data_IF_361751929390
#
_entry.id   IF_361751929390
#
_cell.length_a   1.000
_cell.length_b   1.000
_cell.length_c   1.000
_cell.angle_alpha   90.00
_cell.angle_beta   90.00
_cell.angle_gamma   90.00
#
_symmetry.space_group_name_H-M   'P 1'
#
loop_
_entity.id
_entity.type
_entity.pdbx_description
1 polymer ?
#
# COMPACT_ATOMS: atom_id res chain seq x y z
N UNK A 1 7.38 14.77 -21.37
CA UNK A 1 7.59 13.94 -20.16
C UNK A 1 6.45 13.49 -19.55
N UNK A 2 6.04 12.15 -19.17
CA UNK A 2 5.23 11.40 -18.59
C UNK A 2 4.53 12.17 -17.78
N UNK A 3 3.28 12.96 -17.54
CA UNK A 3 3.02 13.64 -16.24
C UNK A 3 2.56 12.86 -15.20
N UNK A 4 2.56 11.55 -15.33
CA UNK A 4 1.52 10.68 -14.45
C UNK A 4 2.68 9.82 -13.36
N UNK A 5 1.76 10.33 -12.28
CA UNK A 5 2.63 9.93 -10.87
C UNK A 5 1.91 8.16 -10.34
N UNK A 6 2.54 7.41 -9.60
CA UNK A 6 2.26 6.13 -8.84
C UNK A 6 2.82 6.66 -7.45
N UNK A 7 1.99 6.86 -6.37
CA UNK A 7 2.40 6.05 -4.89
C UNK A 7 2.35 4.86 -4.33
N UNK A 8 3.99 4.25 -4.07
CA UNK A 8 3.38 2.76 -3.77
C UNK A 8 4.21 2.83 -2.08
N UNK A 9 3.40 2.03 -1.21
CA UNK A 9 3.51 1.82 -0.50
C UNK A 9 4.29 0.37 0.07
N UNK A 10 5.27 -0.36 1.03
CA UNK A 10 5.55 -1.35 0.66
C UNK A 10 7.06 -1.24 -0.58
N UNK A 11 7.46 -0.37 -1.01
CA UNK A 11 8.03 -0.59 -2.18
C UNK A 11 9.63 -1.12 -1.84
N UNK A 12 10.01 -1.40 -0.67
CA UNK A 12 11.30 -1.75 -0.21
C UNK A 12 11.50 -3.18 -1.08
N UNK A 13 10.65 -3.88 -1.44
CA UNK A 13 11.18 -5.36 -1.44
C UNK A 13 9.67 -6.05 -2.36
N UNK A 14 9.59 -7.23 -2.85
CA UNK A 14 8.74 -7.80 -3.22
C UNK A 14 7.72 -6.91 -4.19
N UNK A 15 6.43 -7.27 -4.02
CA UNK A 15 5.04 -6.95 -5.53
C UNK A 15 5.45 -5.30 -5.27
N UNK A 16 5.77 -4.76 -4.39
CA UNK A 16 5.77 -3.15 -4.13
C UNK A 16 7.04 -2.94 -5.06
N UNK A 17 8.33 -3.62 -4.53
CA UNK A 17 9.39 -2.96 -5.79
C UNK A 17 9.47 -3.45 -6.88
N UNK A 18 8.78 -4.04 -7.66
CA UNK A 18 8.76 -4.92 -9.17
C UNK A 18 7.80 -4.00 -9.36
N UNK A 19 6.83 -3.53 -9.38
CA UNK A 19 6.25 -2.39 -9.58
C UNK A 19 6.91 -1.29 -10.02
N UNK A 20 7.70 -0.63 -8.37
CA UNK A 20 7.92 0.25 -8.78
C UNK A 20 9.00 0.37 -9.87
N UNK A 21 9.61 -0.78 -10.19
CA UNK A 21 10.95 -0.55 -11.42
C UNK A 21 9.92 -0.34 -12.81
N UNK A 22 8.85 -1.17 -12.42
CA UNK A 22 8.30 -1.66 -13.59
C UNK A 22 7.23 -0.25 -14.48
N UNK A 23 6.75 0.33 -13.21
CA UNK A 23 6.44 1.52 -13.64
C UNK A 23 7.08 2.91 -14.04
N UNK A 24 8.25 3.06 -13.41
CA UNK A 24 9.70 3.72 -13.89
C UNK A 24 10.02 3.56 -15.36
N UNK A 25 10.40 2.04 -15.42
CA UNK A 25 10.66 2.26 -16.54
C UNK A 25 9.76 2.68 -17.99
N UNK A 26 8.42 2.48 -17.70
CA UNK A 26 7.59 3.06 -18.45
C UNK A 26 7.14 4.35 -18.30
N UNK A 27 8.21 5.04 -17.49
CA UNK A 27 8.14 6.60 -17.85
C UNK A 27 7.39 7.41 -16.88
N UNK A 28 6.66 6.41 -15.30
CA UNK A 28 6.16 7.16 -14.25
C UNK A 28 6.59 7.84 -13.54
N UNK A 29 6.57 8.53 -13.26
CA UNK A 29 7.14 9.42 -11.78
C UNK A 29 6.60 8.41 -10.72
N UNK A 30 7.17 7.74 -9.96
CA UNK A 30 7.40 6.37 -9.02
C UNK A 30 7.44 7.13 -7.42
N UNK A 31 6.48 7.70 -6.61
CA UNK A 31 6.83 7.41 -5.12
C UNK A 31 6.91 6.37 -4.14
N UNK A 32 8.13 5.58 -3.85
CA UNK A 32 8.07 4.55 -3.12
C UNK A 32 8.59 4.75 -2.38
N UNK A 33 7.50 4.28 -1.37
CA UNK A 33 7.63 4.62 0.50
C UNK A 33 7.89 2.92 1.17
N UNK A 34 8.65 2.97 1.75
CA UNK A 34 8.69 1.89 2.84
C UNK A 34 9.52 1.95 4.32
N UNK A 35 9.96 1.43 5.25
CA UNK A 35 10.52 1.86 6.91
C UNK A 35 11.84 1.60 6.38
N UNK A 36 12.49 0.89 5.34
CA UNK A 36 13.80 0.48 5.15
C UNK A 36 14.72 1.45 4.39
N UNK A 37 15.01 2.53 4.54
CA UNK A 37 15.49 3.75 3.51
C UNK A 37 16.57 3.20 2.98
N UNK A 38 17.13 2.19 3.27
CA UNK A 38 18.41 1.96 2.32
C UNK A 38 17.95 1.21 1.07
N UNK A 39 16.77 0.31 1.41
CA UNK A 39 16.45 -0.42 0.12
C UNK A 39 15.58 0.60 -0.81
N UNK A 40 14.74 1.52 -0.33
CA UNK A 40 14.46 2.69 -1.16
C UNK A 40 15.88 3.67 -1.56
N UNK A 41 16.54 3.72 -1.29
CA UNK A 41 17.58 4.63 -1.82
C UNK A 41 18.06 3.14 -2.73
N UNK A 42 18.72 2.23 -2.73
CA UNK A 42 19.15 1.21 -3.91
C UNK A 42 18.19 1.15 -4.65
N UNK A 43 16.56 1.29 -4.48
CA UNK A 43 15.86 1.30 -5.69
C UNK A 43 15.56 2.80 -6.54
N UNK A 44 15.97 3.81 -5.63
CA UNK A 44 16.12 4.93 -6.17
C UNK A 44 17.69 4.70 -7.73
N UNK A 45 18.24 4.18 -7.35
CA UNK A 45 19.64 4.43 -7.84
C UNK A 45 19.70 3.74 -9.37
N UNK A 46 18.38 2.44 -9.25
CA UNK A 46 17.83 2.00 -10.18
C UNK A 46 17.53 2.61 -11.58
N UNK A 47 16.65 3.85 -11.50
CA UNK A 47 15.66 4.40 -11.86
C UNK A 47 15.85 6.08 -11.85
N UNK A 48 15.58 6.96 -12.45
CA UNK A 48 15.77 8.24 -12.33
C UNK A 48 14.33 8.49 -11.55
N UNK A 49 13.36 7.81 -12.58
CA UNK A 49 11.97 8.23 -12.08
C UNK A 49 11.55 7.53 -10.66
N UNK A 50 12.65 7.22 -9.59
CA UNK A 50 11.89 6.65 -8.53
C UNK A 50 12.43 7.47 -7.47
N UNK A 51 11.61 7.56 -6.20
CA UNK A 51 11.97 8.92 -5.51
C UNK A 51 11.46 8.25 -3.95
N UNK A 52 12.49 8.17 -3.20
CA UNK A 52 12.41 7.54 -1.93
C UNK A 52 11.70 8.35 -0.90
N UNK A 53 10.60 7.98 -0.12
CA UNK A 53 10.03 8.64 0.61
C UNK A 53 9.64 7.73 1.46
N UNK A 54 10.38 7.72 3.00
CA UNK A 54 10.29 7.21 3.94
C UNK A 54 9.27 6.86 4.56
N UNK A 55 8.72 5.81 5.28
CA UNK A 55 7.38 6.14 6.24
C UNK A 55 7.29 4.67 6.75
N UNK A 56 6.46 4.92 8.00
CA UNK A 56 5.57 3.53 8.51
C UNK A 56 4.92 4.16 8.42
N UNK A 57 3.48 3.15 8.02
CA UNK A 57 2.21 3.15 7.78
C UNK A 57 1.60 3.04 8.73
N UNK A 58 2.35 2.40 9.97
CA UNK A 58 1.70 2.93 11.57
C UNK A 58 1.84 4.20 12.19
N UNK A 59 2.09 4.86 11.16
CA UNK A 59 2.72 6.41 11.89
C UNK A 59 1.15 7.28 11.17
N UNK A 60 0.34 7.42 11.72
CA UNK A 60 -1.20 8.06 11.17
C UNK A 60 -0.77 9.64 10.43
N UNK A 61 -0.15 10.51 11.40
CA UNK A 61 0.79 11.73 11.02
C UNK A 61 1.34 11.61 9.97
N UNK A 62 2.32 10.89 10.19
CA UNK A 62 3.60 10.60 9.38
C UNK A 62 2.67 10.18 7.91
N UNK A 63 1.99 9.44 7.64
CA UNK A 63 1.32 9.41 6.20
C UNK A 63 0.64 10.85 5.96
N UNK A 64 0.52 11.44 6.64
CA UNK A 64 -0.34 12.65 6.04
C UNK A 64 1.10 13.74 5.76
N UNK A 65 2.13 13.45 6.22
CA UNK A 65 3.13 14.46 5.90
C UNK A 65 3.84 14.17 4.69
N UNK A 66 4.03 12.31 4.64
CA UNK A 66 4.59 11.95 3.19
C UNK A 66 3.76 12.13 2.17
N UNK A 67 2.47 12.53 2.02
CA UNK A 67 1.44 12.29 0.95
C UNK A 67 1.76 13.90 0.72
N UNK A 68 1.80 14.46 1.69
CA UNK A 68 1.56 15.80 0.95
C UNK A 68 2.91 16.71 0.21
N UNK A 69 4.09 15.68 1.09
CA UNK A 69 5.33 15.91 0.16
C UNK A 69 5.40 15.80 -1.49
N UNK A 70 4.86 14.37 -1.38
CA UNK A 70 4.77 13.63 -2.89
C UNK A 70 3.72 14.56 -3.85
N UNK A 71 2.74 14.98 -3.07
CA UNK A 71 1.60 16.06 -3.57
C UNK A 71 2.40 17.29 -4.22
N UNK A 72 3.20 17.81 -3.11
CA UNK A 72 4.03 19.00 -3.33
C UNK A 72 5.72 18.75 -4.73
N UNK A 73 5.86 17.47 -4.88
CA UNK A 73 6.83 17.38 -5.56
C UNK A 73 6.25 17.30 -6.91
N UNK A 74 5.09 16.34 -6.56
CA UNK A 74 4.58 16.06 -8.58
C UNK A 74 3.40 16.63 -8.35
N UNK A 75 2.31 17.58 -8.26
CA UNK A 75 1.76 17.87 -8.38
C UNK A 75 0.42 16.91 -8.47
N UNK A 76 0.44 16.15 -9.54
CA UNK A 76 -0.38 14.90 -9.64
C UNK A 76 -0.21 13.95 -9.26
N UNK A 77 -1.27 13.10 -8.77
CA UNK A 77 -0.91 11.64 -8.29
C UNK A 77 -2.09 10.94 -8.77
N UNK A 78 -2.14 10.11 -9.50
CA UNK A 78 -2.78 9.03 -10.94
C UNK A 78 -3.42 7.97 -9.79
N UNK A 79 -2.16 6.88 -8.96
CA UNK A 79 -2.48 5.81 -8.77
C UNK A 79 -1.75 5.98 -7.02
N UNK A 80 -2.21 5.76 -6.42
CA UNK A 80 -2.15 5.05 -4.67
C UNK A 80 -1.80 3.62 -4.78
N UNK A 81 -1.19 2.67 -4.81
CA UNK A 81 -0.79 1.52 -4.40
C UNK A 81 -0.30 1.39 -3.37
N UNK A 82 -1.22 0.61 -2.53
CA UNK A 82 -0.88 -0.07 -1.10
C UNK A 82 -0.77 -1.23 -0.81
N UNK A 83 0.85 -1.77 -0.53
CA UNK A 83 1.55 -3.36 -0.59
C UNK A 83 1.91 -3.30 0.55
N UNK A 84 2.15 -2.63 1.54
CA UNK A 84 2.55 -2.27 3.25
C UNK A 84 2.28 -3.92 3.93
N UNK A 85 2.52 -4.68 3.74
CA UNK A 85 1.77 -5.74 4.47
C UNK A 85 2.89 -6.63 5.68
N UNK A 86 2.83 -7.00 6.67
CA UNK A 86 3.62 -7.97 7.37
C UNK A 86 3.00 -9.50 7.62
N UNK A 87 3.40 -10.51 7.20
CA UNK A 87 3.22 -11.85 7.64
C UNK A 87 3.74 -12.50 8.91
N UNK A 88 3.43 -12.79 9.88
CA UNK A 88 4.22 -13.34 11.52
C UNK A 88 3.62 -14.67 11.50
N UNK A 89 3.77 -15.81 11.63
CA UNK A 89 2.74 -17.13 11.81
C UNK A 89 2.59 -16.99 13.10
N UNK A 90 2.91 -16.17 14.06
CA UNK A 90 2.78 -16.70 15.69
C UNK A 90 4.11 -17.67 16.09
N UNK A 91 3.93 -18.03 17.51
CA UNK A 91 3.96 -19.24 18.34
C UNK A 91 3.12 -20.35 17.57
N UNK A 92 3.97 -21.99 17.46
CA UNK A 92 2.99 -22.78 17.07
C UNK A 92 2.07 -23.48 18.53
N UNK A 93 0.82 -23.32 17.89
CA UNK A 93 0.26 -23.92 18.70
C UNK A 93 -0.77 -23.27 20.29
N UNK A 94 -0.53 -22.09 20.11
CA UNK A 94 -0.57 -20.55 20.62
C UNK A 94 -1.73 -20.08 20.20
N UNK A 95 -2.67 -19.24 20.72
CA UNK A 95 -3.21 -17.55 20.15
C UNK A 95 -2.54 -16.55 20.65
N UNK A 96 -1.65 -16.08 19.93
CA UNK A 96 -0.85 -14.98 20.29
C UNK A 96 -2.06 -13.46 20.07
N UNK A 97 -2.82 -12.79 20.92
CA UNK A 97 -3.14 -11.74 20.62
C UNK A 97 -2.31 -10.81 20.07
N UNK A 98 -1.16 -10.44 20.89
CA UNK A 98 -0.50 -9.38 20.60
C UNK A 98 0.04 -9.77 18.74
N UNK A 99 0.49 -10.72 18.83
CA UNK A 99 0.99 -11.13 17.50
C UNK A 99 0.05 -10.60 16.66
N UNK A 100 -1.31 -10.88 16.59
CA UNK A 100 -2.16 -10.29 15.96
C UNK A 100 -3.03 -9.06 16.03
N UNK A 101 -2.54 -8.65 16.83
CA UNK A 101 -2.91 -6.77 16.86
C UNK A 101 -1.82 -6.13 16.44
N UNK A 102 -0.40 -6.50 16.29
CA UNK A 102 0.00 -5.80 15.29
C UNK A 102 0.45 -6.51 13.94
N UNK A 103 0.16 -7.46 13.51
CA UNK A 103 -0.48 -7.78 12.25
C UNK A 103 -1.45 -6.79 11.54
N UNK A 104 -2.47 -6.61 12.29
CA UNK A 104 -3.39 -5.52 11.88
C UNK A 104 -3.60 -4.91 12.00
N UNK A 105 -2.50 -4.07 13.10
CA UNK A 105 -1.96 -2.68 13.22
C UNK A 105 -0.84 -2.30 11.63
N UNK A 106 -0.14 -2.99 11.33
CA UNK A 106 0.41 -2.97 10.15
C UNK A 106 -0.62 -3.00 8.88
N UNK A 107 -0.96 -4.30 9.00
CA UNK A 107 -1.57 -4.75 7.33
C UNK A 107 -3.13 -3.85 7.12
N UNK A 108 -3.69 -3.55 8.36
CA UNK A 108 -4.83 -3.00 7.80
C UNK A 108 -5.54 -1.62 8.19
N UNK A 109 -4.92 -1.16 9.78
CA UNK A 109 -4.46 0.29 10.19
C UNK A 109 -3.49 1.04 9.59
N UNK A 110 -2.47 0.52 8.92
CA UNK A 110 -1.08 1.02 8.33
C UNK A 110 -1.78 1.34 6.61
N UNK A 111 -2.62 0.58 6.28
CA UNK A 111 -3.14 0.68 4.77
C UNK A 111 -4.57 1.63 5.18
N UNK A 112 -5.18 1.49 5.79
CA UNK A 112 -6.46 2.78 6.09
C UNK A 112 -5.83 4.40 6.40
N UNK A 113 -4.42 4.20 7.19
CA UNK A 113 -3.70 5.47 7.21
C UNK A 113 -3.50 6.27 6.12
N UNK A 114 -2.97 5.03 5.08
CA UNK A 114 -2.45 5.66 3.99
C UNK A 114 -3.95 5.89 2.93
N UNK A 115 -4.75 5.42 2.96
CA UNK A 115 -5.76 5.70 2.25
C UNK A 115 -6.54 7.17 2.84
N UNK A 116 -6.72 6.95 4.00
CA UNK A 116 -6.58 8.72 4.77
C UNK A 116 -5.98 9.76 4.21
N UNK A 117 -5.12 9.58 4.12
CA UNK A 117 -4.22 10.15 3.57
C UNK A 117 -4.53 11.07 1.85
N UNK A 118 -4.99 10.40 1.11
CA UNK A 118 -5.34 10.48 -0.10
C UNK A 118 -6.50 10.79 -0.53
N UNK A 119 -7.47 10.62 0.84
CA UNK A 119 -9.19 11.00 0.77
C UNK A 119 -9.55 12.02 0.00
N UNK A 120 -9.08 13.36 0.48
CA UNK A 120 -9.83 14.16 0.58
C UNK A 120 -8.94 14.49 -1.39
N UNK A 121 -8.15 15.04 -1.07
CA UNK A 121 -7.05 14.64 -2.59
C UNK A 121 -8.25 13.79 -3.67
N UNK A 122 -8.32 12.51 -3.55
CA UNK A 122 -8.99 11.80 -4.26
C UNK A 122 -10.36 12.79 -4.83
N UNK A 123 -10.85 12.99 -3.88
CA UNK A 123 -12.38 13.55 -3.91
C UNK A 123 -12.28 14.91 -4.45
N UNK A 124 -11.80 15.46 -4.22
CA UNK A 124 -11.35 16.89 -5.02
C UNK A 124 -11.25 16.53 -6.10
N UNK A 125 -10.22 15.78 -6.46
CA UNK A 125 -9.25 15.69 -8.10
C UNK A 125 -10.24 15.38 -9.07
N UNK A 126 -11.27 14.24 -8.15
CA UNK A 126 -12.76 13.78 -9.05
C UNK A 126 -11.97 12.86 -10.35
N UNK A 127 -10.92 12.01 -9.75
CA UNK A 127 -10.40 11.02 -10.62
C UNK A 127 -8.91 10.29 -9.77
N UNK A 128 -8.59 9.29 -10.41
CA UNK A 128 -7.80 8.27 -9.89
C UNK A 128 -7.98 7.07 -9.43
N UNK A 129 -6.73 6.66 -8.83
CA UNK A 129 -7.25 4.67 -8.52
C UNK A 129 -6.37 4.85 -7.07
N UNK A 130 -7.38 3.71 -6.73
CA UNK A 130 -6.73 3.27 -5.22
C UNK A 130 -6.74 1.96 -5.39
N UNK A 131 -5.46 1.43 -5.35
CA UNK A 131 -5.01 -0.14 -5.18
C UNK A 131 -4.59 -0.52 -3.84
N UNK A 132 -5.78 -1.79 -3.07
CA UNK A 132 -5.32 -2.20 -2.52
C UNK A 132 -4.65 -3.58 -2.63
N UNK A 133 -3.39 -4.31 -1.99
CA UNK A 133 -2.86 -5.30 -1.74
C UNK A 133 -3.38 -6.30 -0.49
N UNK A 134 -4.32 -7.10 -0.41
CA UNK A 134 -4.60 -8.16 -0.13
C UNK A 134 -4.29 -9.30 -0.25
N UNK A 135 -5.00 -10.77 -0.13
CA UNK A 135 -4.36 -12.19 -0.28
C UNK A 135 -5.38 -13.38 -0.62
N UNK A 136 -5.28 -14.21 -1.30
CA UNK A 136 -6.27 -15.57 -1.21
C UNK A 136 -6.50 -15.89 0.61
N UNK A 137 -5.69 -15.15 1.34
CA UNK A 137 -6.07 -15.56 3.13
C UNK A 137 -6.94 -14.82 3.31
N UNK A 138 -7.10 -13.74 2.70
CA UNK A 138 -8.56 -12.97 3.17
C UNK A 138 -9.86 -13.51 2.58
N UNK A 139 -9.92 -14.47 1.70
CA UNK A 139 -11.34 -15.25 1.34
C UNK A 139 -11.20 -16.77 1.90
N UNK A 140 -10.07 -17.34 2.33
CA UNK A 140 -9.96 -18.63 3.26
C UNK A 140 -9.05 -18.67 4.57
N UNK A 141 -9.20 -19.19 5.72
CA UNK A 141 -8.62 -19.35 6.77
C UNK A 141 -7.30 -20.18 6.48
N UNK A 142 -6.22 -19.66 6.37
CA UNK A 142 -5.16 -20.67 6.50
C UNK A 142 -4.36 -21.16 7.17
N UNK A 143 -3.34 -22.28 7.52
CA UNK A 143 -2.73 -22.70 8.77
C UNK A 143 -1.30 -21.26 8.72
N UNK A 144 -1.23 -21.24 10.06
CA UNK A 144 -0.09 -20.31 10.87
C UNK A 144 -0.73 -18.67 9.79
N UNK A 145 -1.89 -18.51 10.05
CA UNK A 145 -2.20 -17.02 9.71
C UNK A 145 -3.69 -16.46 10.22
N UNK A 146 -3.78 -16.96 11.86
CA UNK A 146 -4.46 -16.41 12.77
C UNK A 146 -4.77 -14.84 12.81
N UNK A 147 -3.54 -13.71 12.55
CA UNK A 147 -3.34 -12.90 12.63
C UNK A 147 -3.42 -12.01 10.74
N UNK A 148 -2.57 -12.60 10.08
CA UNK A 148 -3.01 -12.71 8.75
C UNK A 148 -3.97 -12.91 7.96
N UNK A 149 -4.60 -13.73 8.00
CA UNK A 149 -6.08 -14.00 6.89
C UNK A 149 -6.75 -13.06 7.81
N UNK A 150 -7.34 -12.65 8.89
CA UNK A 150 -8.25 -11.55 9.25
C UNK A 150 -7.64 -10.27 9.18
N UNK A 151 -6.86 -9.47 8.53
CA UNK A 151 -6.35 -8.69 8.74
C UNK A 151 -6.47 -8.42 7.01
N UNK A 152 -6.30 -9.37 5.98
CA UNK A 152 -6.46 -9.53 4.49
C UNK A 152 -8.13 -9.64 4.40
N UNK A 153 -8.55 -10.57 5.01
CA UNK A 153 -9.96 -10.12 4.77
C UNK A 153 -10.87 -8.73 5.22
N UNK A 154 -10.21 -8.14 6.59
CA UNK A 154 -10.82 -6.80 6.71
C UNK A 154 -10.82 -5.86 5.64
N UNK A 155 -9.40 -5.87 4.97
CA UNK A 155 -9.38 -4.99 3.74
C UNK A 155 -10.12 -5.47 2.38
N UNK A 156 -10.93 -6.93 2.52
CA UNK A 156 -11.66 -7.01 0.92
C UNK A 156 -13.17 -6.40 1.44
N UNK A 157 -13.25 -6.75 2.69
CA UNK A 157 -14.78 -5.70 2.99
C UNK A 157 -14.34 -4.40 2.86
N UNK A 158 -13.13 -3.68 3.43
CA UNK A 158 -12.86 -2.31 3.59
C UNK A 158 -13.08 -2.05 1.79
N UNK A 159 -12.27 -2.62 0.51
CA UNK A 159 -12.36 -2.30 -0.46
C UNK A 159 -13.02 -2.16 -1.23
N UNK A 160 -14.58 -3.00 -0.75
CA UNK A 160 -16.00 -3.28 -1.49
C UNK A 160 -17.00 -1.80 -1.27
N UNK A 161 -16.62 -1.53 0.22
CA UNK A 161 -17.14 -0.15 0.77
C UNK A 161 -16.88 1.17 -0.37
N UNK A 162 -15.28 1.09 -0.28
CA UNK A 162 -14.37 2.45 -0.76
C UNK A 162 -15.19 2.44 -1.94
N UNK A 163 -15.24 1.32 -2.66
CA UNK A 163 -16.00 1.11 -4.13
C UNK A 163 -17.16 1.89 -4.45
N UNK A 164 -18.15 1.68 -3.21
CA UNK A 164 -19.08 2.67 -3.11
C UNK A 164 -19.05 4.14 -2.71
N UNK A 165 -18.30 4.16 -2.24
CA UNK A 165 -18.12 5.99 -1.32
C UNK A 165 -16.71 6.37 -2.51
N UNK A 166 -16.12 5.88 -2.82
CA UNK A 166 -15.46 6.56 -3.93
C UNK A 166 -16.16 6.84 -5.38
N UNK A 167 -16.81 5.91 -5.84
CA UNK A 167 -17.81 5.95 -7.31
C UNK A 167 -17.80 7.61 -7.68
N UNK A 168 -18.86 8.13 -6.90
CA UNK A 168 -19.01 9.26 -7.26
C UNK A 168 -18.72 10.31 -7.27
N UNK A 169 -17.10 10.02 -7.00
CA UNK A 169 -16.06 11.23 -7.07
C UNK A 169 -15.00 10.66 -8.19
N UNK A 170 -15.61 9.75 -9.38
CA UNK A 170 -14.86 9.02 -10.43
C UNK A 170 -13.56 8.30 -10.21
N UNK A 171 -13.23 8.46 -8.68
CA UNK A 171 -12.60 7.43 -8.65
C UNK A 171 -12.55 5.59 -8.35
N UNK A 172 -11.30 4.94 -8.81
CA UNK A 172 -11.27 3.42 -8.70
C UNK A 172 -10.83 3.39 -7.86
N UNK A 173 -11.38 2.10 -7.42
CA UNK A 173 -10.64 0.99 -6.42
C UNK A 173 -11.09 -0.12 -6.30
N UNK A 174 -9.63 -0.70 -6.68
CA UNK A 174 -8.61 -2.13 -7.08
C UNK A 174 -8.82 -2.95 -5.46
N UNK A 175 -9.00 -4.54 -5.64
CA UNK A 175 -8.70 -4.76 -4.71
C UNK A 175 -7.64 -5.86 -5.34
N UNK A 176 -6.08 -6.69 -5.13
CA UNK A 176 -5.53 -7.61 -5.67
C UNK A 176 -5.48 -8.05 -4.75
N UNK A 177 -5.51 -9.80 -5.16
CA UNK A 177 -5.93 -10.84 -4.03
C UNK A 177 -4.44 -11.55 -4.92
N UNK A 178 -3.32 -12.08 -4.43
CA UNK A 178 -2.23 -12.42 -4.99
C UNK A 178 -2.15 -14.01 -4.03
N UNK A 179 -2.45 -15.37 -4.89
CA UNK A 179 -1.63 -16.47 -4.05
C UNK A 179 -0.04 -16.06 -3.35
N UNK A 180 0.35 -17.18 -3.36
CA UNK A 180 2.51 -17.75 -3.35
C UNK A 180 2.85 -16.88 -4.44
N UNK A 181 3.44 -15.66 -3.58
CA UNK A 181 4.33 -15.02 -5.11
C UNK A 181 5.95 -15.54 -4.67
N UNK A 182 6.88 -15.83 -5.51
CA UNK A 182 8.35 -15.73 -5.41
C UNK A 182 8.58 -14.37 -5.00
N UNK A 183 9.11 -14.07 -3.78
CA UNK A 183 9.57 -12.57 -3.66
C UNK A 183 11.06 -12.49 -3.46
#
# INVERSE_FOLDING_TARGET
MNDKTIWITGASTGIGRALAIKFAKNGWNVAASARRENLLKELEELNQDIYSFPLDVTDKEKCKEVFKKIEDKFKTIDISFFSTGTWDPGKEKEIDVEQIENVMKVNFFGTLNCIKSVEKYYRYKKSGHISIVSSIAGYRGLPNSTGYGPSKSALNNLAESLFFDFKRYGVRVSLISPGFIKT
#
